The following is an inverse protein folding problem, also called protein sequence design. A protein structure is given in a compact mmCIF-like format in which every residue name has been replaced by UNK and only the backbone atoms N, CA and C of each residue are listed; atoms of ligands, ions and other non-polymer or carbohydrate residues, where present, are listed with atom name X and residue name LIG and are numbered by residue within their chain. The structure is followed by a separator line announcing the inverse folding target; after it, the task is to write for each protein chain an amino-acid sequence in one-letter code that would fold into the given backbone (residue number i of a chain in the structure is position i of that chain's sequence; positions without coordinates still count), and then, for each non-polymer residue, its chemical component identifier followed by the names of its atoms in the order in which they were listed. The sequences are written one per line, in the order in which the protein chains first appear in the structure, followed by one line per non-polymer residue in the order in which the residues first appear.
data_IF_394229741375
#
_entry.id   IF_394229741375
#
_cell.length_a   1.000
_cell.length_b   1.000
_cell.length_c   1.000
_cell.angle_alpha   90.00
_cell.angle_beta   90.00
_cell.angle_gamma   90.00
#
_symmetry.space_group_name_H-M   'P 1'
#
loop_
_entity.id
_entity.type
_entity.pdbx_description
1 polymer ?
#
# COMPACT_ATOMS: atom_id res chain seq x y z
N UNK A 1 10.95 25.42 -1.74
CA UNK A 1 11.77 24.97 -0.63
C UNK A 1 12.53 24.00 -1.42
N UNK A 2 13.92 23.53 -0.80
CA UNK A 2 14.24 22.12 -0.77
C UNK A 2 14.05 20.83 -1.18
N UNK A 3 13.13 20.55 -0.47
CA UNK A 3 12.01 19.10 -0.54
C UNK A 3 10.95 19.49 -1.74
N UNK A 4 11.12 20.25 -2.41
CA UNK A 4 9.51 20.75 -3.31
C UNK A 4 9.54 19.43 -4.11
N UNK A 5 10.10 19.20 -4.55
CA UNK A 5 9.90 17.79 -5.24
C UNK A 5 9.49 16.18 -4.84
N UNK A 6 9.76 16.07 -3.24
CA UNK A 6 8.79 15.39 -2.48
C UNK A 6 7.59 15.49 -2.18
N UNK A 7 7.15 16.57 -1.89
CA UNK A 7 6.03 17.31 -2.25
C UNK A 7 4.70 17.28 -3.09
N UNK A 8 5.75 17.43 -4.13
CA UNK A 8 4.87 17.74 -5.33
C UNK A 8 4.96 15.93 -5.83
N UNK A 9 5.49 15.07 -5.63
CA UNK A 9 5.13 13.50 -6.04
C UNK A 9 4.38 13.15 -5.06
N UNK A 10 4.25 13.46 -3.00
CA UNK A 10 3.00 12.88 -2.14
C UNK A 10 1.96 13.80 -2.65
N UNK A 11 2.18 14.85 -3.15
CA UNK A 11 0.58 15.46 -3.89
C UNK A 11 0.11 14.42 -4.54
N UNK A 12 1.06 14.29 -5.62
CA UNK A 12 0.29 13.16 -6.92
C UNK A 12 -0.22 12.02 -6.77
N UNK A 13 0.81 11.63 -6.09
CA UNK A 13 0.37 10.12 -5.52
C UNK A 13 -0.84 9.52 -5.00
N UNK A 14 -0.99 10.69 -3.81
CA UNK A 14 -2.01 10.43 -2.84
C UNK A 14 -3.38 11.24 -3.45
N UNK A 15 -3.54 11.99 -4.08
CA UNK A 15 -4.26 13.00 -4.78
C UNK A 15 -5.05 12.15 -6.00
N UNK A 16 -4.22 12.14 -6.58
CA UNK A 16 -4.17 11.62 -8.03
C UNK A 16 -4.89 10.09 -8.27
N UNK A 17 -4.52 8.97 -7.72
CA UNK A 17 -4.52 7.11 -7.32
C UNK A 17 -5.96 7.24 -7.36
N UNK A 18 -6.39 7.96 -6.22
CA UNK A 18 -8.00 7.49 -5.91
C UNK A 18 -9.12 8.52 -6.98
N UNK A 19 -8.39 9.31 -7.69
CA UNK A 19 -9.34 9.93 -8.72
C UNK A 19 -9.51 8.90 -9.28
N UNK A 20 -8.23 8.16 -10.25
CA UNK A 20 -8.12 7.36 -11.04
C UNK A 20 -9.07 5.92 -11.02
N UNK A 21 -9.36 5.83 -9.83
CA UNK A 21 -10.74 4.20 -9.58
C UNK A 21 -12.21 4.77 -9.58
N UNK A 22 -12.05 6.25 -9.55
CA UNK A 22 -13.63 6.31 -10.41
C UNK A 22 -14.22 5.95 -11.35
N UNK A 23 -13.33 5.30 -12.31
CA UNK A 23 -13.71 5.22 -13.89
C UNK A 23 -13.54 3.44 -13.36
N UNK A 24 -14.97 3.14 -13.25
CA UNK A 24 -15.22 1.48 -13.48
C UNK A 24 -14.39 0.82 -13.74
N UNK A 25 -13.88 1.16 -15.62
CA UNK A 25 -13.54 0.58 -16.47
C UNK A 25 -11.85 -0.06 -15.96
N UNK A 26 -11.48 0.92 -14.94
CA UNK A 26 -9.81 0.67 -14.16
C UNK A 26 -9.51 0.32 -13.42
N UNK A 27 -11.08 0.65 -12.24
CA UNK A 27 -11.22 -0.60 -11.29
C UNK A 27 -11.21 -1.94 -11.18
N UNK A 28 -11.69 -2.71 -12.24
CA UNK A 28 -12.28 -3.57 -12.48
C UNK A 28 -10.85 -4.20 -12.84
N UNK A 29 -9.89 -3.37 -13.60
CA UNK A 29 -8.79 -4.38 -14.00
C UNK A 29 -7.90 -4.56 -12.97
N UNK A 30 -7.46 -5.93 -13.17
CA UNK A 30 -6.58 -6.12 -12.04
C UNK A 30 -4.86 -5.57 -12.36
N UNK A 31 -4.58 -5.02 -13.67
CA UNK A 31 -3.23 -5.06 -13.71
C UNK A 31 -3.64 -3.28 -13.45
N UNK A 32 -4.17 -2.67 -13.70
CA UNK A 32 -4.63 -1.11 -13.38
C UNK A 32 -4.18 -0.88 -12.06
N UNK A 33 -5.66 -1.79 -10.89
CA UNK A 33 -5.12 -1.65 -9.76
C UNK A 33 -3.84 -2.11 -8.54
N UNK A 34 -3.56 -3.58 -10.05
CA UNK A 34 -1.86 -3.37 -9.57
C UNK A 34 -1.36 -2.34 -9.26
N UNK A 35 -1.09 -1.30 -10.16
CA UNK A 35 0.48 -0.77 -10.82
C UNK A 35 -0.25 0.45 -9.48
N UNK A 36 -1.56 1.23 -9.46
CA UNK A 36 -2.15 1.23 -8.31
C UNK A 36 -1.49 1.66 -7.10
N UNK A 37 -1.29 0.75 -6.76
CA UNK A 37 -1.38 -0.17 -5.36
C UNK A 37 -0.18 0.24 -4.79
N UNK A 38 0.90 0.04 -6.04
CA UNK A 38 2.50 0.24 -5.73
C UNK A 38 2.37 1.73 -5.77
N UNK A 39 1.79 2.71 -6.62
CA UNK A 39 2.47 3.84 -6.43
C UNK A 39 2.22 4.69 -5.05
N UNK A 40 0.32 4.15 -4.53
CA UNK A 40 -0.32 4.18 -3.23
C UNK A 40 1.22 4.10 -2.36
N UNK A 41 1.40 2.97 -2.22
CA UNK A 41 2.28 2.73 -1.27
C UNK A 41 3.68 3.21 -1.23
N UNK A 42 4.42 3.86 -2.25
CA UNK A 42 5.47 4.75 -2.22
C UNK A 42 5.12 6.56 -2.17
N UNK A 43 3.55 6.85 -2.25
CA UNK A 43 3.38 7.73 -2.31
C UNK A 43 2.90 7.85 -0.54
N UNK A 44 2.17 7.55 0.39
CA UNK A 44 2.27 6.94 1.50
C UNK A 44 3.26 7.21 2.43
N UNK A 45 4.70 6.26 1.96
CA UNK A 45 5.92 6.60 2.30
C UNK A 45 6.50 7.72 2.31
N UNK A 46 6.09 8.53 1.06
CA UNK A 46 6.38 9.85 0.46
C UNK A 46 5.69 10.88 1.86
N UNK A 47 4.59 10.89 2.02
CA UNK A 47 3.71 11.68 3.04
C UNK A 47 4.96 11.40 4.19
N UNK A 48 5.11 10.36 5.22
CA UNK A 48 5.93 10.12 5.88
C UNK A 48 6.92 11.03 6.40
N UNK A 49 7.94 10.56 4.86
CA UNK A 49 9.03 11.34 4.02
C UNK A 49 8.81 12.75 4.84
N UNK A 50 7.80 13.77 3.88
CA UNK A 50 7.99 15.12 4.31
C UNK A 50 7.80 15.55 5.37
N UNK A 51 6.04 14.77 5.97
CA UNK A 51 6.40 15.27 7.46
C UNK A 51 6.79 15.52 8.32
N UNK A 52 8.26 14.63 8.41
CA UNK A 52 9.40 14.19 9.25
C UNK A 52 10.29 15.20 8.67
N UNK A 53 10.95 15.25 7.79
CA UNK A 53 12.29 15.76 7.11
C UNK A 53 12.24 17.15 7.11
N UNK A 54 10.94 17.63 6.24
CA UNK A 54 11.00 18.95 6.09
C UNK A 54 10.14 19.65 7.16
N UNK A 55 9.64 19.08 8.71
CA UNK A 55 9.35 19.77 9.62
C UNK A 55 10.45 20.13 10.59
N UNK A 56 11.44 19.00 10.60
CA UNK A 56 12.75 19.02 11.15
C UNK A 56 14.03 20.15 10.19
N UNK A 57 14.30 20.30 9.05
CA UNK A 57 15.34 20.73 8.47
C UNK A 57 14.80 22.37 8.64
N UNK A 58 13.90 22.95 8.83
CA UNK A 58 13.77 23.90 9.35
C UNK A 58 13.33 24.46 10.53
N UNK A 59 13.64 24.45 11.67
CA UNK A 59 13.24 24.73 12.82
C UNK A 59 13.32 26.13 13.33
N UNK A 60 12.53 26.60 14.85
CA UNK A 60 12.72 28.00 15.05
C UNK A 60 14.10 28.73 14.93
N UNK A 61 14.87 28.21 14.95
CA UNK A 61 16.43 28.85 15.17
C UNK A 61 17.12 28.57 13.42
N UNK A 62 17.48 29.40 12.91
CA UNK A 62 17.78 29.80 11.41
C UNK A 62 19.54 29.01 11.63
N UNK A 63 19.81 29.26 12.81
CA UNK A 63 21.09 28.87 12.52
C UNK A 63 21.44 26.86 12.82
N UNK A 64 20.81 26.27 12.99
CA UNK A 64 20.17 25.27 13.15
C UNK A 64 20.22 24.40 11.76
N UNK A 65 19.69 24.58 10.55
CA UNK A 65 19.02 24.39 9.24
C UNK A 65 19.77 23.66 8.84
N UNK A 66 19.31 22.46 8.54
CA UNK A 66 20.43 21.21 8.04
C UNK A 66 19.85 20.96 7.17
N UNK A 67 20.19 20.22 6.01
CA UNK A 67 19.93 19.38 5.10
C UNK A 67 20.21 17.75 5.58
N UNK A 68 19.33 17.20 5.36
CA UNK A 68 19.00 14.93 5.37
C UNK A 68 19.24 14.89 3.88
N UNK A 69 20.17 13.99 4.39
CA UNK A 69 20.78 13.24 2.74
C UNK A 69 20.69 11.62 3.53
N UNK A 70 20.31 10.84 2.97
CA UNK A 70 20.29 9.25 3.81
C UNK A 70 21.39 8.83 3.15
N UNK A 71 21.98 7.85 3.69
CA UNK A 71 23.45 6.87 3.49
C UNK A 71 22.80 5.74 2.94
N UNK A 72 23.76 5.34 2.79
CA UNK A 72 23.67 3.41 2.13
C UNK A 72 23.53 2.91 2.79
N UNK A 73 23.80 2.78 4.05
CA UNK A 73 22.99 1.96 5.50
C UNK A 73 21.69 2.31 5.54
N UNK A 74 21.11 3.49 5.37
CA UNK A 74 19.53 3.36 5.58
C UNK A 74 19.07 2.86 4.69
N UNK A 75 19.47 3.10 3.34
CA UNK A 75 18.54 2.77 1.84
C UNK A 75 18.89 1.01 2.44
N UNK A 76 19.91 0.17 2.85
CA UNK A 76 20.12 -0.76 3.36
C UNK A 76 19.30 -1.54 4.11
N UNK A 77 19.00 -0.96 5.11
CA UNK A 77 18.03 -1.20 6.40
C UNK A 77 16.82 -1.24 5.80
N UNK A 78 16.29 -0.14 4.91
CA UNK A 78 14.96 -0.27 4.33
C UNK A 78 14.87 -1.62 3.35
N UNK A 79 15.45 -1.70 2.31
CA UNK A 79 15.67 -2.79 1.68
C UNK A 79 15.69 -4.39 2.49
N UNK A 80 16.38 -4.04 3.12
CA UNK A 80 16.41 -5.29 4.84
C UNK A 80 15.06 -5.85 5.22
N UNK A 81 14.56 -4.67 5.50
CA UNK A 81 13.50 -4.83 6.15
C UNK A 81 11.81 -5.41 5.47
N UNK A 82 12.50 -4.82 4.22
CA UNK A 82 11.39 -5.52 3.09
C UNK A 82 11.92 -6.86 2.84
N UNK A 83 12.88 -7.18 2.51
CA UNK A 83 13.58 -8.60 2.35
C UNK A 83 12.60 -9.48 3.41
N UNK A 84 13.15 -9.07 4.58
CA UNK A 84 12.35 -9.93 6.11
C UNK A 84 11.27 -10.54 5.98
N UNK A 85 10.65 -8.89 5.65
CA UNK A 85 9.24 -8.98 5.67
C UNK A 85 8.76 -10.13 4.27
N UNK A 86 9.09 -9.68 3.75
CA UNK A 86 8.71 -10.93 2.52
C UNK A 86 9.64 -12.38 2.53
N UNK A 87 10.62 -12.73 3.71
CA UNK A 87 10.84 -13.98 3.58
C UNK A 87 10.05 -14.48 5.03
N UNK A 88 9.41 -13.71 5.83
CA UNK A 88 8.43 -14.31 7.04
C UNK A 88 7.45 -14.46 6.33
N UNK A 89 6.61 -13.87 5.05
CA UNK A 89 5.64 -13.67 4.60
C UNK A 89 5.38 -15.48 3.70
N UNK A 90 6.75 -15.37 3.05
CA UNK A 90 6.69 -17.00 2.12
C UNK A 90 6.99 -17.80 2.96
N UNK A 91 7.57 -18.05 3.79
CA UNK A 91 7.17 -18.93 5.14
C UNK A 91 6.04 -19.46 5.76
N UNK A 92 5.29 -18.21 6.30
CA UNK A 92 4.11 -18.35 6.30
C UNK A 92 3.31 -19.28 5.10
N UNK A 93 3.39 -18.52 4.24
CA UNK A 93 2.44 -18.93 2.90
C UNK A 93 2.65 -20.62 2.50
N UNK A 94 3.74 -20.94 2.90
CA UNK A 94 4.17 -22.27 2.81
C UNK A 94 3.97 -23.00 3.94
N UNK A 95 3.96 -22.76 5.26
CA UNK A 95 3.62 -23.89 6.28
C UNK A 95 2.18 -23.51 7.04
N UNK A 96 1.36 -22.75 6.64
CA UNK A 96 0.50 -22.15 7.02
C UNK A 96 -0.92 -22.32 6.28
N UNK A 97 -2.56 -23.09 6.33
CA UNK A 97 -3.14 -22.34 5.18
C UNK A 97 -3.38 -21.46 4.89
N UNK A 98 -3.38 -20.49 4.35
CA UNK A 98 -3.39 -18.70 3.78
C UNK A 98 -4.79 -18.55 3.82
N UNK A 99 -5.83 -19.65 3.79
CA UNK A 99 -7.44 -19.74 4.03
C UNK A 99 -7.96 -20.40 4.97
N UNK A 100 -8.97 -19.21 5.81
CA UNK A 100 -9.80 -20.01 7.26
C UNK A 100 -10.40 -20.52 6.27
N UNK A 101 -10.60 -22.02 6.50
CA UNK A 101 -11.68 -23.18 5.96
C UNK A 101 -12.69 -22.97 6.78
N UNK A 102 -12.92 -22.50 7.94
CA UNK A 102 -14.24 -22.46 8.79
C UNK A 102 -14.81 -21.36 8.59
N UNK A 103 -14.38 -20.16 8.03
CA UNK A 103 -15.20 -18.72 7.63
C UNK A 103 -15.45 -19.01 5.99
N UNK A 104 -15.14 -19.91 4.92
CA UNK A 104 -15.02 -20.64 4.19
C UNK A 104 -16.33 -21.26 3.59
N UNK A 105 -16.24 -22.23 4.44
CA UNK A 105 -17.48 -23.14 4.48
C UNK A 105 -18.66 -22.68 5.19
N UNK A 106 -19.04 -21.32 6.29
CA UNK A 106 -19.93 -20.91 6.37
C UNK A 106 -20.83 -19.93 5.53
N UNK A 107 -19.84 -19.15 4.85
CA UNK A 107 -19.92 -18.44 3.47
C UNK A 107 -20.57 -19.19 2.64
N UNK A 108 -19.86 -19.97 2.37
CA UNK A 108 -20.66 -20.85 1.21
C UNK A 108 -21.72 -21.69 0.69
N UNK A 109 -22.63 -21.98 2.13
CA UNK A 109 -23.66 -21.87 2.32
C UNK A 109 -24.50 -21.03 1.97
N UNK A 110 -24.15 -19.92 2.56
CA UNK A 110 -25.39 -18.73 2.24
C UNK A 110 -24.77 -18.17 0.87
N UNK A 111 -23.55 -17.59 0.49
CA UNK A 111 -23.59 -16.78 -1.03
C UNK A 111 -23.47 -17.82 -2.05
N UNK A 112 -23.15 -19.07 -2.03
CA UNK A 112 -22.64 -19.94 -2.92
C UNK A 112 -23.37 -19.83 -4.05
N UNK A 113 -22.92 -19.84 -5.46
CA UNK A 113 -23.90 -19.46 -6.91
C UNK A 113 -24.64 -20.95 -6.98
N UNK A 114 -24.01 -21.99 -6.82
CA UNK A 114 -25.18 -23.28 -6.76
C UNK A 114 -26.25 -23.15 -5.46
N UNK A 115 -25.75 -23.13 -4.31
CA UNK A 115 -27.02 -23.24 -3.90
C UNK A 115 -28.33 -21.72 -3.98
N UNK A 116 -27.57 -20.57 -4.34
CA UNK A 116 -28.46 -19.70 -4.62
C UNK A 116 -29.81 -19.75 -6.45
N UNK A 117 -28.88 -20.76 -7.49
CA UNK A 117 -29.43 -21.51 -8.41
C UNK A 117 -30.49 -22.37 -7.79
N UNK A 118 -30.18 -24.01 -6.92
CA UNK A 118 -30.93 -24.68 -6.55
C UNK A 118 -32.25 -23.60 -5.70
N UNK A 119 -31.95 -22.95 -4.90
CA UNK A 119 -33.09 -22.39 -4.32
C UNK A 119 -34.18 -21.52 -5.41
N UNK A 120 -33.74 -20.89 -6.59
CA UNK A 120 -34.58 -19.98 -7.47
C UNK A 120 -35.30 -20.74 -8.61
N UNK A 121 -34.56 -22.36 -8.35
CA UNK A 121 -35.25 -23.30 -8.84
C UNK A 121 -36.72 -24.34 -8.19
N UNK A 122 -36.27 -24.14 -7.21
CA UNK A 122 -37.03 -24.80 -6.14
C UNK A 122 -38.52 -24.40 -5.53
N UNK A 123 -38.69 -22.61 -6.02
CA UNK A 123 -39.36 -21.59 -6.06
C UNK A 123 -40.08 -22.31 -7.37
#
# INVERSE_FOLDING_TARGET
GPYWWAYFFMMTCNVVSPQIMWFKKLRTSLIVSFIISIVVNIGMWFERFVIIVTSLHRDFLPSSWTMFSPTFIDIGIFIGSIGFFLLLFLLYARSFPVIAQAEVKSILKSSGENYKKLRDSHE
#
